data_IF_911816153847
#
_entry.id   IF_911816153847
#
_cell.length_a   1.000
_cell.length_b   1.000
_cell.length_c   1.000
_cell.angle_alpha   90.00
_cell.angle_beta   90.00
_cell.angle_gamma   90.00
#
_symmetry.space_group_name_H-M   'P 1'
#
loop_
_entity.id
_entity.type
_entity.pdbx_description
1 polymer ?
#
# COMPACT_ATOMS: atom_id res chain seq x y z
N UNK A 1 19.20 7.19 -3.30
CA UNK A 1 19.07 8.85 -2.48
C UNK A 1 21.09 8.88 -2.73
N UNK A 2 21.78 8.28 -2.44
CA UNK A 2 23.02 8.07 -2.22
C UNK A 2 23.73 8.69 -3.35
N UNK A 3 23.49 8.23 -4.86
CA UNK A 3 23.93 8.27 -6.17
C UNK A 3 23.83 10.44 -6.45
N UNK A 4 22.80 11.05 -5.76
CA UNK A 4 22.52 12.48 -5.81
C UNK A 4 23.40 12.89 -5.38
N UNK A 5 24.03 12.72 -3.66
CA UNK A 5 24.72 13.22 -3.04
C UNK A 5 26.35 13.02 -3.49
N UNK A 6 26.54 11.82 -4.14
CA UNK A 6 28.21 11.23 -4.60
C UNK A 6 27.77 12.07 -6.21
N UNK A 7 27.01 12.17 -7.14
CA UNK A 7 27.18 13.29 -8.03
C UNK A 7 27.97 14.61 -7.89
N UNK A 8 26.67 15.50 -6.66
CA UNK A 8 27.13 16.61 -6.37
C UNK A 8 28.74 16.86 -5.52
N UNK A 9 28.98 15.98 -4.83
CA UNK A 9 30.40 15.73 -4.48
C UNK A 9 31.34 15.73 -5.33
N UNK A 10 31.31 14.27 -6.13
CA UNK A 10 32.17 14.38 -7.59
C UNK A 10 32.47 15.79 -8.01
N UNK A 11 31.41 16.57 -8.07
CA UNK A 11 31.38 17.87 -9.08
C UNK A 11 32.34 18.82 -8.59
N UNK A 12 32.11 19.07 -7.31
CA UNK A 12 32.60 19.61 -6.07
C UNK A 12 34.00 19.87 -6.07
N UNK A 13 34.29 18.47 -6.38
CA UNK A 13 35.65 17.73 -6.20
C UNK A 13 36.43 18.37 -7.10
N UNK A 14 36.27 18.44 -7.94
CA UNK A 14 36.36 19.15 -9.85
C UNK A 14 36.14 18.34 -10.57
N UNK A 15 35.92 17.22 -10.45
CA UNK A 15 35.58 16.04 -11.03
C UNK A 15 34.61 16.94 -12.45
N UNK A 16 34.63 16.64 -14.04
CA UNK A 16 33.90 17.38 -14.88
C UNK A 16 32.97 16.46 -15.04
N UNK A 17 31.59 16.70 -14.77
CA UNK A 17 30.33 16.51 -15.18
C UNK A 17 29.78 15.23 -15.96
N UNK A 18 30.87 15.44 -17.33
CA UNK A 18 31.04 14.19 -18.38
C UNK A 18 31.70 13.43 -17.69
N UNK A 19 32.58 13.48 -16.94
CA UNK A 19 33.36 12.16 -16.40
C UNK A 19 32.47 11.69 -15.50
N UNK A 20 32.18 12.17 -14.82
CA UNK A 20 31.49 11.70 -13.40
C UNK A 20 29.47 11.03 -14.49
N UNK A 21 29.28 11.56 -15.14
CA UNK A 21 28.59 10.13 -16.55
C UNK A 21 28.97 8.92 -16.73
N UNK A 22 30.71 8.83 -16.73
CA UNK A 22 30.78 7.45 -17.46
C UNK A 22 31.10 6.53 -16.40
N UNK A 23 32.09 7.39 -15.01
CA UNK A 23 32.32 6.53 -13.85
C UNK A 23 31.13 6.20 -13.34
N UNK A 24 29.42 6.73 -13.20
CA UNK A 24 28.84 6.04 -12.74
C UNK A 24 27.60 5.33 -13.86
N UNK A 25 28.24 5.69 -15.14
CA UNK A 25 27.43 4.84 -15.97
C UNK A 25 25.89 5.31 -15.81
N UNK A 26 25.67 6.52 -16.42
CA UNK A 26 24.56 7.37 -15.85
C UNK A 26 24.10 8.13 -16.94
N UNK A 27 22.91 8.96 -17.87
CA UNK A 27 22.98 10.00 -18.55
C UNK A 27 23.44 11.64 -17.85
N UNK A 28 23.98 11.95 -19.28
CA UNK A 28 24.44 13.61 -18.87
C UNK A 28 23.37 14.20 -18.58
N UNK A 29 22.07 14.35 -18.95
CA UNK A 29 20.99 15.07 -18.07
C UNK A 29 20.79 14.53 -16.52
N UNK A 30 21.08 13.35 -16.36
CA UNK A 30 20.77 13.01 -15.10
C UNK A 30 22.08 13.24 -14.20
N UNK A 31 22.85 13.79 -14.86
CA UNK A 31 24.08 14.95 -14.05
C UNK A 31 23.69 16.53 -13.46
N UNK A 32 22.87 16.28 -14.85
CA UNK A 32 22.87 17.66 -14.70
C UNK A 32 21.34 18.41 -13.93
N UNK A 33 20.47 17.05 -13.75
CA UNK A 33 19.11 17.00 -13.26
C UNK A 33 19.71 17.16 -11.36
N UNK A 34 20.42 16.36 -11.21
CA UNK A 34 21.09 16.15 -9.82
C UNK A 34 21.73 17.42 -9.55
N UNK A 35 22.67 17.83 -10.40
CA UNK A 35 23.52 19.14 -9.77
C UNK A 35 22.35 20.27 -9.75
N UNK A 36 21.53 20.56 -10.35
CA UNK A 36 20.00 21.33 -10.78
C UNK A 36 19.08 21.44 -9.20
N UNK A 37 19.05 20.02 -8.92
CA UNK A 37 18.15 19.66 -7.21
C UNK A 37 18.75 19.89 -6.30
N UNK A 38 19.01 21.06 -5.12
CA UNK A 38 19.09 21.18 -3.59
C UNK A 38 18.78 20.44 -2.90
N UNK A 39 17.67 19.49 -3.16
CA UNK A 39 17.19 18.88 -2.49
C UNK A 39 17.40 17.09 -3.37
N UNK A 40 17.48 16.09 -2.47
CA UNK A 40 17.21 14.67 -3.14
C UNK A 40 15.84 14.72 -3.98
N UNK A 41 16.37 13.80 -5.16
CA UNK A 41 15.17 13.39 -5.85
C UNK A 41 14.20 12.65 -5.00
N UNK A 42 12.97 13.16 -4.58
CA UNK A 42 11.59 11.99 -4.58
C UNK A 42 10.96 11.77 -5.43
N UNK A 43 10.41 10.87 -5.72
CA UNK A 43 9.56 10.43 -6.31
C UNK A 43 8.20 10.34 -6.65
N UNK A 44 7.88 11.96 -7.27
CA UNK A 44 6.42 12.21 -6.98
C UNK A 44 5.78 11.87 -8.17
N UNK A 45 4.70 11.10 -8.57
CA UNK A 45 3.83 11.36 -9.33
C UNK A 45 2.53 11.62 -9.32
N UNK A 46 2.36 12.37 -9.62
CA UNK A 46 0.89 12.76 -10.06
C UNK A 46 -0.43 11.63 -9.87
N UNK A 47 -1.47 11.61 -8.76
CA UNK A 47 -2.30 10.78 -9.31
C UNK A 47 -3.23 10.55 -10.41
N UNK A 48 -2.78 9.31 -11.35
CA UNK A 48 -3.52 9.32 -12.71
C UNK A 48 -4.41 8.72 -12.33
N UNK A 49 -6.07 8.94 -12.90
CA UNK A 49 -7.36 8.84 -13.12
C UNK A 49 -6.59 7.36 -13.96
N UNK A 50 -6.92 5.80 -13.42
CA UNK A 50 -6.69 4.48 -13.66
C UNK A 50 -8.86 4.27 -14.21
N UNK A 51 -8.45 2.92 -14.61
CA UNK A 51 -9.90 2.10 -15.00
C UNK A 51 -10.83 2.40 -14.59
N UNK A 52 -10.44 2.27 -13.34
CA UNK A 52 -11.70 1.68 -11.93
C UNK A 52 -11.96 3.93 -11.59
N UNK A 53 -11.48 4.67 -11.46
CA UNK A 53 -11.84 6.41 -11.66
C UNK A 53 -13.67 6.29 -11.86
N UNK A 54 -13.89 5.81 -13.22
CA UNK A 54 -15.20 6.60 -13.45
C UNK A 54 -16.30 5.59 -12.51
N UNK A 55 -16.13 4.27 -12.05
CA UNK A 55 -16.96 3.26 -11.48
C UNK A 55 -16.71 3.19 -9.60
N UNK A 56 -16.12 4.01 -9.39
CA UNK A 56 -15.43 4.14 -7.64
C UNK A 56 -16.35 4.82 -7.12
N UNK A 57 -17.29 6.01 -7.48
CA UNK A 57 -18.45 6.59 -6.75
C UNK A 57 -19.85 5.84 -6.64
N UNK A 58 -19.84 4.62 -8.14
CA UNK A 58 -21.22 3.85 -8.29
C UNK A 58 -20.72 2.04 -6.90
N UNK A 59 -19.42 2.26 -7.00
CA UNK A 59 -18.97 0.92 -5.78
C UNK A 59 -18.90 1.82 -4.64
N UNK A 60 -18.73 2.80 -4.39
CA UNK A 60 -18.82 3.09 -2.43
C UNK A 60 -20.39 3.81 -2.64
N UNK A 61 -21.24 3.82 -3.55
CA UNK A 61 -22.97 3.68 -3.38
C UNK A 61 -23.62 2.37 -3.04
N UNK A 62 -22.96 1.43 -3.74
CA UNK A 62 -22.92 -0.10 -3.38
C UNK A 62 -22.28 -0.42 -1.91
N UNK A 63 -21.38 -0.24 -1.67
CA UNK A 63 -20.09 -0.25 -0.36
C UNK A 63 -21.36 0.27 1.03
N UNK A 64 -21.60 1.33 0.36
CA UNK A 64 -22.47 2.05 1.62
C UNK A 64 -23.96 1.87 2.17
N UNK A 65 -24.43 0.59 1.04
CA UNK A 65 -25.48 0.00 1.29
C UNK A 65 -25.82 -1.29 1.36
N UNK A 66 -24.27 -2.00 1.69
CA UNK A 66 -24.00 -3.21 1.88
C UNK A 66 -22.43 -3.56 2.05
N UNK A 67 -21.93 -3.40 2.87
CA UNK A 67 -20.47 -3.40 3.22
C UNK A 67 -20.03 -4.67 2.54
N UNK A 68 -20.98 -5.61 3.35
CA UNK A 68 -19.95 -7.01 2.66
C UNK A 68 -19.88 -7.75 1.51
N UNK A 69 -21.02 -6.54 0.66
CA UNK A 69 -21.36 -7.09 -0.83
C UNK A 69 -20.13 -7.80 -1.52
N UNK A 70 -19.94 -9.15 -2.37
CA UNK A 70 -18.32 -9.50 -2.70
C UNK A 70 -18.86 -8.69 -4.00
N UNK A 71 -17.03 -8.10 -4.14
CA UNK A 71 -16.77 -7.93 -5.15
C UNK A 71 -16.77 -8.35 -6.34
N UNK A 72 -17.26 -9.27 -7.15
CA UNK A 72 -17.70 -10.08 -8.12
C UNK A 72 -19.20 -9.28 -8.48
N UNK A 73 -19.83 -9.34 -7.56
CA UNK A 73 -21.09 -8.95 -7.52
C UNK A 73 -21.54 -7.27 -7.91
N UNK A 74 -20.30 -6.66 -7.45
CA UNK A 74 -20.26 -5.52 -7.48
C UNK A 74 -19.91 -4.94 -8.55
N UNK A 75 -18.77 -5.98 -9.15
CA UNK A 75 -18.24 -5.51 -10.88
C UNK A 75 -19.39 -5.77 -11.52
N UNK A 76 -19.98 -6.83 -11.72
CA UNK A 76 -21.36 -7.54 -12.52
C UNK A 76 -22.30 -6.33 -12.48
N UNK A 77 -22.69 -5.29 -11.56
CA UNK A 77 -23.30 -4.38 -11.04
C UNK A 77 -22.96 -3.20 -11.80
N UNK A 78 -21.55 -2.87 -11.86
CA UNK A 78 -21.34 -1.32 -11.84
C UNK A 78 -20.89 -1.68 -14.05
N UNK A 79 -21.10 -2.59 -14.36
CA UNK A 79 -20.61 -3.44 -15.75
C UNK A 79 -18.77 -3.15 -15.74
N UNK A 80 -18.49 -3.72 -15.15
CA UNK A 80 -16.81 -3.99 -14.94
C UNK A 80 -16.28 -5.06 -16.23
N UNK A 81 -15.50 -4.32 -17.41
CA UNK A 81 -15.50 -5.50 -18.24
C UNK A 81 -13.69 -5.91 -17.89
N UNK A 82 -13.26 -5.16 -17.27
CA UNK A 82 -11.53 -5.74 -16.78
C UNK A 82 -11.40 -6.76 -15.98
N UNK A 83 -10.04 -6.84 -15.57
CA UNK A 83 -9.49 -7.32 -14.47
C UNK A 83 -9.93 -7.68 -13.44
N UNK A 84 -10.51 -8.83 -12.82
CA UNK A 84 -11.27 -8.92 -11.76
C UNK A 84 -10.66 -8.67 -10.68
N UNK A 85 -9.18 -8.87 -10.83
CA UNK A 85 -8.05 -9.01 -9.59
C UNK A 85 -7.69 -7.60 -9.66
N UNK A 86 -7.58 -6.87 -10.40
CA UNK A 86 -7.70 -5.21 -10.43
C UNK A 86 -8.79 -4.61 -9.64
N UNK A 87 -9.80 -5.14 -9.96
CA UNK A 87 -11.19 -4.63 -9.70
C UNK A 87 -11.03 -4.77 -8.16
N UNK A 88 -11.13 -5.71 -7.41
CA UNK A 88 -10.88 -6.51 -6.00
C UNK A 88 -9.95 -5.80 -5.43
N UNK A 89 -9.26 -5.43 -5.58
CA UNK A 89 -8.06 -4.59 -4.90
C UNK A 89 -8.50 -3.66 -4.95
N UNK A 90 -8.86 -2.51 -6.11
CA UNK A 90 -9.52 -1.24 -5.44
C UNK A 90 -11.00 -1.21 -4.76
N UNK A 91 -11.55 -2.25 -4.33
CA UNK A 91 -12.75 -2.27 -3.65
C UNK A 91 -11.93 -2.79 -2.69
N UNK A 92 -11.07 -3.14 -2.13
CA UNK A 92 -10.13 -3.27 -0.86
C UNK A 92 -10.41 -2.73 -0.53
N UNK A 93 -9.37 -1.42 -1.15
CA UNK A 93 -8.83 -0.11 -0.61
C UNK A 93 -9.92 0.84 -0.03
N UNK A 94 -11.22 0.27 -0.92
CA UNK A 94 -12.20 1.48 -0.36
C UNK A 94 -13.26 0.47 1.39
N UNK A 95 -13.28 -0.39 1.57
CA UNK A 95 -13.91 -0.93 2.41
C UNK A 95 -13.32 -0.76 3.68
N UNK A 96 -12.59 -0.77 4.13
CA UNK A 96 -12.14 0.13 5.24
C UNK A 96 -13.05 1.46 6.12
N UNK A 97 -13.38 2.19 4.77
CA UNK A 97 -14.18 3.66 4.73
C UNK A 97 -15.89 3.04 5.29
N UNK A 98 -16.01 1.86 4.37
CA UNK A 98 -17.66 1.47 4.90
C UNK A 98 -17.63 0.40 5.86
N UNK A 99 -16.79 -0.27 6.42
CA UNK A 99 -17.08 -1.67 7.25
C UNK A 99 -17.77 -0.83 8.39
N UNK A 100 -18.97 -1.44 9.49
CA UNK A 100 -19.35 -1.04 10.70
C UNK A 100 -17.43 -0.99 11.30
N UNK A 101 -18.14 -0.37 12.44
CA UNK A 101 -16.85 -0.63 13.51
C UNK A 101 -17.07 -1.64 14.14
N UNK A 102 -15.41 -2.67 14.04
CA UNK A 102 -16.02 -3.75 14.73
C UNK A 102 -16.35 -3.59 16.39
N UNK A 103 -17.42 -4.33 16.46
CA UNK A 103 -17.56 -4.52 17.78
C UNK A 103 -16.72 -5.76 18.14
N UNK A 104 -15.30 -5.06 18.84
CA UNK A 104 -14.84 -5.92 19.40
C UNK A 104 -14.97 -6.18 20.72
N UNK A 105 -16.40 -7.59 20.90
CA UNK A 105 -17.03 -7.21 21.98
C UNK A 105 -15.74 -7.49 23.40
N UNK A 106 -16.30 -6.48 24.14
CA UNK A 106 -15.44 -7.03 24.99
C UNK A 106 -16.70 -8.20 25.85
N UNK A 107 -15.88 -9.31 25.80
CA UNK A 107 -15.97 -10.54 26.51
C UNK A 107 -15.79 -10.21 28.17
N UNK A 108 -17.51 -9.93 28.68
CA UNK A 108 -17.49 -9.58 30.06
C UNK A 108 -17.62 -11.28 30.73
N UNK A 109 -17.06 -11.58 31.11
CA UNK A 109 -17.05 -12.85 32.19
C UNK A 109 -17.87 -13.11 33.48
N UNK A 110 -18.75 -13.25 33.67
CA UNK A 110 -18.86 -12.78 35.42
C UNK A 110 -18.63 -14.00 36.15
N UNK A 111 -18.24 -13.85 37.11
CA UNK A 111 -17.91 -15.29 38.04
C UNK A 111 -18.80 -16.24 37.76
N UNK A 112 -18.23 -17.20 37.46
CA UNK A 112 -18.77 -18.80 36.91
C UNK A 112 -19.10 -18.78 35.10
N UNK A 113 -19.12 -17.90 34.79
CA UNK A 113 -19.33 -18.12 33.12
C UNK A 113 -18.14 -18.85 32.11
N UNK A 114 -16.81 -18.78 32.95
CA UNK A 114 -15.56 -19.43 32.49
C UNK A 114 -14.99 -20.39 33.50
N UNK A 115 -14.84 -21.19 32.95
CA UNK A 115 -13.72 -22.41 34.03
C UNK A 115 -12.45 -22.83 33.31
N UNK A 116 -11.43 -22.67 33.85
CA UNK A 116 -10.10 -23.31 33.40
C UNK A 116 -9.98 -24.87 33.69
N UNK A 117 -10.42 -25.85 32.68
CA UNK A 117 -9.81 -27.31 33.16
C UNK A 117 -8.55 -27.58 32.87
N UNK A 118 -7.67 -27.66 33.47
CA UNK A 118 -6.74 -28.39 33.40
C UNK A 118 -6.26 -29.56 32.99
N UNK A 119 -5.17 -30.29 32.42
CA UNK A 119 -5.21 -31.79 32.14
C UNK A 119 -4.10 -32.06 33.63
N UNK A 120 -4.50 -32.87 34.46
CA UNK A 120 -3.56 -33.38 35.23
C UNK A 120 -3.00 -35.06 34.33
N UNK A 121 -1.64 -35.00 34.18
CA UNK A 121 -0.94 -36.33 34.59
C UNK A 121 -0.24 -37.20 35.02
N UNK A 122 -1.08 -38.48 35.89
CA UNK A 122 -0.46 -38.74 36.74
C UNK A 122 1.01 -39.02 36.64
N UNK A 123 2.19 -39.21 37.51
CA UNK A 123 3.73 -39.36 37.47
C UNK A 123 3.69 -40.96 37.04
N UNK A 124 4.55 -40.93 36.06
CA UNK A 124 4.88 -42.75 35.25
C UNK A 124 5.65 -42.74 36.37
N UNK A 125 5.48 -44.16 36.84
CA UNK A 125 6.57 -44.99 37.34
C UNK A 125 7.66 -45.29 36.19
N UNK A 126 8.89 -44.83 36.69
CA UNK A 126 9.94 -45.03 35.77
C UNK A 126 10.41 -46.80 36.55
#
# INVERSE_FOLDING_TARGET
MEDWALIRRLVADGVPQRQVARDLGIGRSTVERALASDRPPRYERPVVATSFTPFEPAVRQLLAATPDMPATVIAERVGWAGSISWFRDNVRLLRPEHRPVDPADRLIWLPGDAAQCDLWFPPKKI
#
